data_IF_956231408086
#
_entry.id   IF_956231408086
#
_cell.length_a   1.000
_cell.length_b   1.000
_cell.length_c   1.000
_cell.angle_alpha   90.00
_cell.angle_beta   90.00
_cell.angle_gamma   90.00
#
_symmetry.space_group_name_H-M   'P 1'
#
loop_
_entity.id
_entity.type
_entity.pdbx_description
1 polymer ?
#
# COMPACT_ATOMS: atom_id res chain seq x y z
N UNK A 1 13.62 3.39 -9.94
CA UNK A 1 12.48 3.92 -10.92
C UNK A 1 11.17 3.07 -10.35
N UNK A 2 11.45 1.54 -10.62
CA UNK A 2 9.82 0.49 -10.47
C UNK A 2 9.46 0.91 -8.88
N UNK A 3 10.58 0.84 -7.55
CA UNK A 3 10.30 0.69 -6.68
C UNK A 3 9.76 1.92 -6.27
N UNK A 4 10.31 3.41 -7.10
CA UNK A 4 9.96 5.11 -6.86
C UNK A 4 8.51 4.71 -6.78
N UNK A 5 7.75 4.54 -8.37
CA UNK A 5 6.33 4.22 -8.78
C UNK A 5 5.63 3.37 -7.23
N UNK A 6 5.97 2.16 -6.92
CA UNK A 6 5.64 1.61 -6.27
C UNK A 6 5.73 2.15 -5.09
N UNK A 7 6.09 3.13 -4.31
CA UNK A 7 6.32 3.59 -3.05
C UNK A 7 5.07 4.69 -3.39
N UNK A 8 5.25 5.57 -4.22
CA UNK A 8 4.54 6.60 -4.28
C UNK A 8 3.05 6.02 -4.48
N UNK A 9 2.61 4.95 -5.21
CA UNK A 9 1.44 4.77 -5.48
C UNK A 9 0.68 4.06 -3.95
N UNK A 10 1.59 2.98 -3.19
CA UNK A 10 1.49 2.49 -2.09
C UNK A 10 0.98 3.10 -0.97
N UNK A 11 1.94 4.53 -0.86
CA UNK A 11 1.53 5.28 0.12
C UNK A 11 0.60 6.42 -0.12
N UNK A 12 0.22 6.84 -0.98
CA UNK A 12 -1.23 7.22 -2.01
C UNK A 12 -2.25 6.44 -1.64
N UNK A 13 -2.10 5.31 -1.71
CA UNK A 13 -3.05 4.49 -1.49
C UNK A 13 -3.80 4.32 0.42
N UNK A 14 -2.71 3.85 0.84
CA UNK A 14 -2.64 3.85 2.48
C UNK A 14 -3.16 5.63 2.79
N UNK A 15 -2.09 6.70 2.72
CA UNK A 15 -3.10 7.40 3.23
C UNK A 15 -4.13 8.18 2.83
N UNK A 16 -4.75 8.14 1.63
CA UNK A 16 -6.62 7.80 1.39
C UNK A 16 -6.98 7.25 2.07
N UNK A 17 -6.77 6.16 3.11
CA UNK A 17 -7.77 5.22 3.65
C UNK A 17 -7.40 5.77 5.31
N UNK A 18 -6.77 6.54 5.67
CA UNK A 18 -5.98 7.35 6.73
C UNK A 18 -7.15 8.33 6.97
N UNK A 19 -6.68 9.24 5.83
CA UNK A 19 -7.53 10.40 5.58
C UNK A 19 -9.66 10.41 5.40
N UNK A 20 -9.87 9.17 5.62
CA UNK A 20 -11.27 8.63 5.63
C UNK A 20 -11.81 9.28 6.80
N UNK A 21 -11.13 9.31 8.07
CA UNK A 21 -11.61 9.43 9.33
C UNK A 21 -12.14 10.75 9.31
N UNK A 22 -11.18 11.77 8.42
CA UNK A 22 -11.18 13.21 8.75
C UNK A 22 -12.19 13.96 7.65
N UNK A 23 -13.28 13.22 7.08
CA UNK A 23 -13.85 13.63 5.92
C UNK A 23 -14.68 14.96 6.39
N UNK A 24 -15.83 14.67 7.45
CA UNK A 24 -16.28 16.00 8.12
C UNK A 24 -15.74 16.88 8.48
N UNK A 25 -14.41 17.14 8.90
CA UNK A 25 -13.52 17.62 9.23
C UNK A 25 -13.12 18.66 8.57
N UNK A 26 -12.58 18.14 6.79
CA UNK A 26 -12.26 18.42 6.22
C UNK A 26 -13.39 19.26 5.21
N UNK A 27 -14.58 18.47 4.87
CA UNK A 27 -15.68 19.53 4.21
C UNK A 27 -16.07 20.72 5.16
N UNK A 28 -15.61 20.79 6.68
CA UNK A 28 -16.35 21.71 7.38
C UNK A 28 -15.50 23.29 6.96
N UNK A 29 -13.74 22.66 6.84
CA UNK A 29 -12.41 23.36 6.17
C UNK A 29 -12.37 24.07 5.11
N UNK A 30 -13.42 23.34 3.93
CA UNK A 30 -12.82 23.75 2.79
C UNK A 30 -11.43 23.04 2.74
N UNK A 31 -11.19 22.22 3.01
CA UNK A 31 -9.86 20.69 2.17
C UNK A 31 -10.49 20.30 1.54
N UNK A 32 -9.75 19.46 1.14
CA UNK A 32 -9.52 19.35 -0.61
C UNK A 32 -8.53 17.99 -1.03
N UNK A 33 -9.20 17.17 0.32
CA UNK A 33 -8.81 15.54 0.26
C UNK A 33 -9.64 14.68 -0.63
N UNK A 34 -8.75 13.78 -1.08
CA UNK A 34 -9.58 12.50 -1.82
C UNK A 34 -10.87 12.19 -1.15
N UNK A 35 -11.12 12.27 -0.01
CA UNK A 35 -12.34 11.61 1.05
C UNK A 35 -13.22 12.92 0.75
N UNK A 36 -12.84 13.73 1.02
CA UNK A 36 -13.88 15.08 1.32
C UNK A 36 -14.44 15.09 -0.11
N UNK A 37 -14.03 15.06 -0.68
CA UNK A 37 -14.03 15.50 -2.40
C UNK A 37 -14.67 14.57 -3.66
N UNK A 38 -14.37 12.89 -3.28
CA UNK A 38 -14.80 12.18 -4.13
C UNK A 38 -16.19 10.87 -2.25
N UNK A 39 -15.63 11.52 -1.47
CA UNK A 39 -16.62 10.65 -0.53
C UNK A 39 -15.76 9.43 0.36
N UNK A 40 -16.30 8.39 0.88
CA UNK A 40 -15.94 7.36 1.32
C UNK A 40 -15.98 5.86 0.12
N UNK A 41 -16.64 5.33 -0.54
CA UNK A 41 -16.50 4.64 -1.39
C UNK A 41 -15.76 4.96 -2.49
N UNK A 42 -15.93 5.91 -3.18
CA UNK A 42 -14.99 6.47 -4.13
C UNK A 42 -13.59 6.37 -3.75
N UNK A 43 -13.35 7.03 -2.64
CA UNK A 43 -12.09 7.05 -1.97
C UNK A 43 -11.63 5.80 -1.71
N UNK A 44 -11.78 4.91 -1.56
CA UNK A 44 -11.81 3.15 -0.97
C UNK A 44 -11.17 2.89 -2.50
N UNK A 45 -12.20 2.68 -3.37
CA UNK A 45 -11.71 2.47 -5.11
C UNK A 45 -10.89 2.94 -5.69
N UNK A 46 -10.47 4.66 -5.44
CA UNK A 46 -9.11 5.08 -5.75
C UNK A 46 -7.86 4.45 -4.84
N UNK A 47 -8.08 4.46 -3.64
CA UNK A 47 -7.37 3.79 -3.16
C UNK A 47 -6.84 2.21 -3.50
N UNK A 48 -7.66 1.19 -3.67
CA UNK A 48 -7.73 0.13 -4.40
C UNK A 48 -6.57 0.25 -5.77
N UNK A 49 -6.91 1.20 -6.75
CA UNK A 49 -6.65 1.25 -7.54
C UNK A 49 -4.77 1.75 -7.74
N UNK A 50 -4.74 2.50 -6.61
CA UNK A 50 -3.36 2.78 -6.07
C UNK A 50 -2.62 1.52 -6.25
N UNK A 51 -2.71 1.02 -5.53
CA UNK A 51 -2.16 -0.32 -4.65
C UNK A 51 -2.48 -1.57 -5.22
N UNK A 52 -3.54 -1.35 -6.81
CA UNK A 52 -2.89 -2.20 -8.07
C UNK A 52 -1.95 -2.10 -8.52
N UNK A 53 -1.81 -0.79 -8.98
CA UNK A 53 -0.61 -0.22 -9.42
C UNK A 53 0.56 -0.42 -8.89
N UNK A 54 1.26 -0.33 -7.23
CA UNK A 54 1.92 -0.23 -6.48
C UNK A 54 2.46 -2.00 -6.96
N UNK A 55 1.27 -2.94 -6.39
CA UNK A 55 1.51 -4.49 -6.57
C UNK A 55 2.62 -4.93 -7.97
N UNK A 56 1.58 -3.72 -9.23
CA UNK A 56 2.64 -3.99 -10.58
C UNK A 56 3.43 -3.48 -10.47
N UNK A 57 4.29 -2.79 -9.84
CA UNK A 57 5.65 -2.40 -10.04
C UNK A 57 6.19 -2.58 -9.53
N UNK A 58 5.64 -3.28 -8.04
CA UNK A 58 6.78 -4.79 -7.31
C UNK A 58 7.05 -6.23 -8.08
N UNK A 59 5.72 -6.26 -9.04
CA UNK A 59 5.75 -7.57 -9.52
C UNK A 59 6.55 -7.39 -10.93
N UNK A 60 6.34 -6.33 -11.75
CA UNK A 60 7.75 -5.26 -12.89
C UNK A 60 9.17 -5.76 -12.17
N UNK A 61 9.09 -5.20 -11.14
CA UNK A 61 10.33 -5.21 -10.67
C UNK A 61 11.31 -6.61 -10.50
N UNK A 62 10.52 -7.48 -10.47
CA UNK A 62 11.42 -8.88 -10.06
C UNK A 62 11.59 -9.42 -11.18
N UNK A 63 10.73 -9.55 -12.51
CA UNK A 63 11.07 -9.63 -13.75
C UNK A 63 12.29 -8.71 -14.50
N UNK A 64 12.17 -7.77 -14.11
CA UNK A 64 13.43 -6.58 -14.45
C UNK A 64 14.62 -6.72 -13.85
N UNK A 65 14.52 -7.01 -12.76
CA UNK A 65 15.96 -7.34 -11.53
C UNK A 65 16.45 -8.09 -11.55
N UNK A 66 15.55 -8.99 -12.37
CA UNK A 66 16.21 -10.88 -11.73
C UNK A 66 16.68 -11.00 -10.76
N UNK A 67 16.17 -10.63 -9.83
CA UNK A 67 15.94 -10.88 -8.37
C UNK A 67 15.94 -12.14 -8.10
N UNK A 68 16.66 -12.67 -7.19
CA UNK A 68 16.76 -14.27 -6.38
C UNK A 68 15.01 -14.61 -6.03
N UNK A 69 14.59 -16.07 -5.83
CA UNK A 69 13.55 -16.40 -5.72
C UNK A 69 13.12 -16.19 -4.20
N UNK A 70 13.76 -15.81 -3.74
CA UNK A 70 13.81 -15.32 -1.79
C UNK A 70 12.33 -13.49 -1.99
N UNK A 71 12.72 -13.18 -3.15
CA UNK A 71 12.23 -11.91 -3.02
C UNK A 71 10.75 -11.93 -3.55
N UNK A 72 10.33 -13.45 -4.27
CA UNK A 72 8.63 -13.42 -4.27
C UNK A 72 8.23 -14.02 -3.12
N UNK A 73 9.00 -14.48 -1.82
CA UNK A 73 7.74 -14.37 -0.47
C UNK A 73 7.69 -12.99 0.20
N UNK A 74 8.77 -11.86 -0.05
CA UNK A 74 8.26 -10.60 0.40
C UNK A 74 6.98 -10.08 -0.64
N UNK A 75 7.15 -10.35 -2.16
CA UNK A 75 6.19 -9.95 -2.84
C UNK A 75 5.07 -10.38 -2.30
N UNK A 76 4.47 -11.93 -1.96
CA UNK A 76 3.32 -12.27 -2.02
C UNK A 76 2.68 -11.81 -0.75
N UNK A 77 3.73 -11.26 0.56
CA UNK A 77 3.59 -10.51 1.30
C UNK A 77 2.87 -9.71 1.35
N UNK A 78 3.72 -8.46 1.09
CA UNK A 78 3.62 -7.66 0.43
C UNK A 78 1.81 -7.46 -0.15
N UNK A 79 1.64 -7.39 -1.05
CA UNK A 79 0.27 -7.83 -1.81
C UNK A 79 -0.81 -8.67 -0.75
N UNK A 80 -0.31 -9.24 0.02
CA UNK A 80 -1.57 -10.11 0.69
C UNK A 80 -1.59 -8.74 1.99
N UNK A 81 -0.43 -8.13 2.44
CA UNK A 81 -1.01 -7.15 3.18
C UNK A 81 -1.65 -6.14 2.78
N UNK A 82 -1.69 -5.72 1.27
CA UNK A 82 -2.69 -4.70 0.42
C UNK A 82 -3.96 -4.75 0.59
N UNK A 83 -4.02 -6.60 0.17
CA UNK A 83 -5.15 -7.25 0.32
C UNK A 83 -6.19 -6.88 1.06
N UNK A 84 -5.34 -7.56 2.33
CA UNK A 84 -5.81 -7.31 3.99
C UNK A 84 -6.20 -5.94 4.46
N UNK A 85 -5.53 -4.92 4.17
CA UNK A 85 -5.82 -3.43 4.70
C UNK A 85 -7.27 -3.01 3.56
N UNK A 86 -7.62 -3.39 2.11
CA UNK A 86 -8.45 -3.22 1.80
C UNK A 86 -10.10 -4.07 2.12
N UNK A 87 -9.38 -5.02 2.83
CA UNK A 87 -10.10 -5.89 3.29
C UNK A 87 -11.13 -5.72 4.62
N UNK A 88 -10.39 -4.91 5.59
CA UNK A 88 -10.63 -4.62 6.97
C UNK A 88 -11.27 -3.30 7.02
N UNK A 89 -10.90 -2.38 6.11
CA UNK A 89 -11.70 -1.01 6.01
C UNK A 89 -12.78 -1.15 5.23
N UNK A 90 -14.44 -0.65 5.56
CA UNK A 90 -15.25 -0.78 5.17
C UNK A 90 -15.89 0.48 4.93
N UNK A 91 -16.87 0.93 4.27
CA UNK A 91 -17.57 1.77 3.84
C UNK A 91 -18.36 2.17 4.83
N UNK A 92 -18.86 1.43 5.75
CA UNK A 92 -19.51 1.32 6.55
C UNK A 92 -19.01 1.32 8.55
N UNK A 93 -17.84 0.73 8.13
CA UNK A 93 -17.28 1.09 9.23
C UNK A 93 -15.90 1.27 8.94
N UNK A 94 -15.38 2.20 9.59
CA UNK A 94 -13.87 2.80 9.87
C UNK A 94 -13.17 2.25 11.00
N UNK A 95 -13.66 1.62 11.87
CA UNK A 95 -12.91 1.03 13.19
C UNK A 95 -11.77 0.88 13.14
N UNK A 96 -11.22 0.47 12.24
CA UNK A 96 -9.92 -0.64 11.47
C UNK A 96 -9.08 0.24 10.95
N UNK A 97 -9.44 1.39 10.40
CA UNK A 97 -8.29 2.17 9.80
C UNK A 97 -7.28 2.62 10.41
N UNK A 98 -6.98 2.91 11.41
CA UNK A 98 -5.85 2.87 12.44
C UNK A 98 -5.26 1.31 12.23
N UNK A 99 -5.78 0.14 11.96
CA UNK A 99 -5.50 -1.19 12.16
C UNK A 99 -4.60 -1.26 10.83
N UNK A 100 -5.22 -0.09 10.10
CA UNK A 100 -4.55 -0.91 8.23
C UNK A 100 -3.95 0.09 7.84
N UNK A 101 -3.94 1.47 8.40
CA UNK A 101 -2.72 2.82 8.28
C UNK A 101 -1.48 2.61 9.19
N UNK A 102 -1.47 2.12 10.09
CA UNK A 102 -0.10 1.58 11.08
C UNK A 102 0.33 0.60 11.05
N UNK A 103 -0.59 -0.88 11.61
CA UNK A 103 0.24 -2.20 11.65
C UNK A 103 0.24 -2.24 10.59
N UNK A 104 -0.63 -2.67 9.62
CA UNK A 104 -0.44 -3.49 8.41
C UNK A 104 0.08 -2.94 7.55
N UNK A 105 0.52 -1.66 7.18
CA UNK A 105 1.77 -1.10 6.53
C UNK A 105 3.20 -1.41 6.95
N UNK A 106 3.15 -1.14 8.51
CA UNK A 106 4.85 -1.15 9.04
C UNK A 106 4.89 -2.46 9.16
N UNK A 107 4.00 -3.96 9.11
CA UNK A 107 4.60 -5.54 8.72
C UNK A 107 4.86 -5.37 7.28
N UNK A 108 4.01 -4.82 6.43
CA UNK A 108 4.22 -4.81 5.08
C UNK A 108 5.96 -3.98 4.53
N UNK A 109 5.93 -3.46 5.04
CA UNK A 109 7.69 -2.68 5.21
C UNK A 109 8.56 -3.49 5.99
N UNK A 110 8.75 -3.92 6.77
CA UNK A 110 9.68 -5.02 7.15
C UNK A 110 9.70 -5.82 6.91
N UNK A 111 8.88 -6.22 6.59
CA UNK A 111 8.63 -7.47 5.77
C UNK A 111 9.23 -7.40 4.95
N UNK A 112 8.82 -6.40 3.37
CA UNK A 112 9.40 -6.90 2.18
C UNK A 112 10.38 -6.36 2.16
N UNK A 113 10.75 -5.42 3.17
CA UNK A 113 12.36 -4.98 2.92
C UNK A 113 13.67 -5.93 3.29
N UNK A 114 13.37 -6.68 4.55
CA UNK A 114 13.80 -7.75 4.82
C UNK A 114 14.15 -8.83 3.82
N UNK A 115 13.28 -9.35 2.85
CA UNK A 115 13.51 -10.25 2.30
C UNK A 115 13.93 -9.44 0.46
N UNK A 116 13.44 -8.37 0.19
CA UNK A 116 14.26 -7.60 -1.24
C UNK A 116 15.89 -7.62 -0.50
N UNK A 117 16.19 -7.08 0.22
CA UNK A 117 17.30 -6.91 1.07
C UNK A 117 18.32 -8.14 1.00
N UNK A 118 17.40 -9.53 1.81
CA UNK A 118 18.07 -10.42 1.41
C UNK A 118 18.36 -11.32 0.12
N UNK A 119 17.11 -10.94 -0.68
CA UNK A 119 17.56 -11.86 -2.13
C UNK A 119 18.37 -10.76 -2.89
N UNK A 120 18.97 -8.98 -2.89
CA UNK A 120 20.04 -8.34 -3.16
C UNK A 120 21.23 -8.79 -2.65
N UNK A 121 21.84 -9.71 -1.50
CA UNK A 121 22.48 -9.84 -0.98
C UNK A 121 22.86 -11.33 -1.60
N UNK A 122 22.04 -11.59 -1.22
CA UNK A 122 22.50 -13.29 -1.81
C UNK A 122 22.88 -13.16 -3.55
N UNK A 123 22.08 -12.49 -4.36
CA UNK A 123 22.30 -12.45 -5.63
C UNK A 123 23.52 -11.57 -5.96
N UNK A 124 24.08 -11.23 -5.27
CA UNK A 124 25.61 -10.47 -4.69
C UNK A 124 26.75 -11.16 -5.07
N UNK A 125 26.58 -12.46 -3.54
CA UNK A 125 27.21 -13.21 -3.24
C UNK A 125 27.57 -14.52 -3.72
N UNK A 126 26.46 -15.09 -4.42
CA UNK A 126 26.18 -16.04 -4.89
C UNK A 126 25.71 -16.25 -6.40
#
# INVERSE_FOLDING_TARGET
LLFSFAVIFWVSGFDIIYALQDIDFDQSQSLYSIPSQWGLKQSLSISRVLHVLSASFVIAAYFVGGFHFLYLFGLLIFIGMLIYQQSIVKPYDLSKVNLAFMTVNGIASIVFSVFVIGAMLIQMYL
#
